data_IF_270638306168
#
_entry.id   IF_270638306168
#
_cell.length_a   1.000
_cell.length_b   1.000
_cell.length_c   1.000
_cell.angle_alpha   90.00
_cell.angle_beta   90.00
_cell.angle_gamma   90.00
#
_symmetry.space_group_name_H-M   'P 1'
#
loop_
_entity.id
_entity.type
_entity.pdbx_description
1 polymer ?
#
# COMPACT_ATOMS: atom_id res chain seq x y z
N UNK A 1 8.19 -4.63 -10.17
CA UNK A 1 7.57 -3.94 -9.06
C UNK A 1 8.43 -4.52 -7.62
N UNK A 2 7.88 -3.27 -6.03
CA UNK A 2 8.64 -3.58 -5.32
C UNK A 2 7.05 -3.53 -4.31
N UNK A 3 6.77 -4.47 -3.26
CA UNK A 3 5.82 -4.20 -2.61
C UNK A 3 6.94 -3.96 -0.95
N UNK A 4 6.42 -2.99 -0.46
CA UNK A 4 7.76 -2.56 1.16
C UNK A 4 7.00 -2.99 2.23
N UNK A 5 5.69 -3.33 2.32
CA UNK A 5 5.13 -3.84 3.71
C UNK A 5 4.33 -5.26 3.36
N UNK A 6 4.97 -6.24 2.64
CA UNK A 6 4.28 -7.08 1.42
C UNK A 6 3.13 -8.37 2.43
N UNK A 7 4.05 -8.53 3.78
CA UNK A 7 2.91 -9.57 3.97
C UNK A 7 1.49 -9.65 4.91
N UNK A 8 0.94 -10.81 4.46
CA UNK A 8 1.03 -12.24 4.50
C UNK A 8 1.33 -12.67 2.56
N UNK A 9 1.75 -11.28 1.98
CA UNK A 9 1.87 -11.65 0.60
C UNK A 9 1.02 -11.27 -0.53
N UNK A 10 -0.25 -11.08 0.19
CA UNK A 10 -1.37 -10.91 -0.71
C UNK A 10 -1.21 -9.99 -2.33
N UNK A 11 -1.15 -9.19 -2.23
CA UNK A 11 -0.78 -7.72 -3.36
C UNK A 11 0.36 -8.47 -4.20
N UNK A 12 1.61 -8.55 -3.79
CA UNK A 12 2.85 -9.42 -4.36
C UNK A 12 2.27 -10.95 -4.91
N UNK A 13 1.10 -11.56 -4.38
CA UNK A 13 0.81 -12.72 -5.03
C UNK A 13 -0.38 -12.16 -6.39
N UNK A 14 -0.96 -11.43 -5.95
CA UNK A 14 -1.95 -10.89 -6.96
C UNK A 14 -1.00 -10.22 -8.47
N UNK A 15 -0.41 -9.09 -7.74
CA UNK A 15 0.83 -8.31 -8.86
C UNK A 15 1.52 -9.83 -9.82
N UNK A 16 1.93 -11.18 -9.22
CA UNK A 16 2.68 -11.93 -9.89
C UNK A 16 1.98 -12.81 -10.75
N UNK A 17 0.59 -12.73 -10.13
CA UNK A 17 -0.29 -13.44 -11.42
C UNK A 17 -0.78 -12.46 -12.51
N UNK A 18 -0.90 -11.22 -12.56
CA UNK A 18 -1.55 -10.18 -13.31
C UNK A 18 0.02 -10.13 -14.22
N UNK A 19 1.01 -10.52 -13.56
CA UNK A 19 2.75 -10.48 -14.33
C UNK A 19 2.38 -11.41 -15.81
N UNK A 20 1.60 -12.73 -15.06
CA UNK A 20 1.86 -13.79 -15.92
C UNK A 20 3.00 -14.30 -15.68
N UNK A 21 3.36 -14.02 -14.23
CA UNK A 21 4.93 -14.63 -13.46
C UNK A 21 5.97 -14.80 -14.39
N UNK A 22 6.04 -13.27 -15.09
CA UNK A 22 6.85 -12.43 -15.52
C UNK A 22 7.79 -11.42 -15.16
N UNK A 23 8.60 -11.38 -14.96
CA UNK A 23 9.32 -9.89 -14.32
C UNK A 23 9.93 -10.48 -12.96
N UNK A 24 10.22 -9.25 -12.20
CA UNK A 24 10.71 -9.37 -10.89
C UNK A 24 9.66 -8.19 -9.98
N UNK A 25 9.29 -9.00 -8.52
CA UNK A 25 8.89 -8.44 -7.19
C UNK A 25 9.67 -8.56 -6.54
N UNK A 26 10.26 -7.56 -5.91
CA UNK A 26 10.76 -7.40 -4.77
C UNK A 26 9.71 -7.03 -3.39
N UNK A 27 9.34 -8.50 -2.60
CA UNK A 27 8.68 -8.21 -1.53
C UNK A 27 9.30 -7.87 -0.40
N UNK A 28 8.74 -6.85 0.73
CA UNK A 28 9.89 -6.65 1.73
C UNK A 28 8.47 -6.80 3.46
N UNK A 29 8.96 -6.69 4.01
CA UNK A 29 8.88 -6.54 5.51
C UNK A 29 9.64 -6.68 6.39
N UNK A 30 9.36 -5.93 7.56
CA UNK A 30 10.42 -5.84 8.70
C UNK A 30 10.42 -6.94 9.89
N UNK A 31 9.79 -7.78 9.54
CA UNK A 31 9.69 -9.27 10.52
C UNK A 31 10.39 -10.63 9.97
N UNK A 32 10.85 -11.24 10.03
CA UNK A 32 11.59 -12.39 9.55
C UNK A 32 10.94 -13.41 9.46
N UNK A 33 9.85 -14.04 9.88
CA UNK A 33 8.81 -14.63 10.43
C UNK A 33 7.69 -14.12 9.14
N UNK A 34 7.15 -13.09 8.96
CA UNK A 34 6.28 -13.24 7.50
C UNK A 34 7.14 -12.82 6.61
N UNK A 35 8.17 -13.06 6.43
CA UNK A 35 8.95 -13.19 5.10
C UNK A 35 9.24 -14.71 4.91
N UNK A 36 9.31 -15.54 5.79
CA UNK A 36 9.42 -16.66 5.58
C UNK A 36 8.06 -17.02 5.22
N UNK A 37 6.52 -16.75 5.82
CA UNK A 37 5.22 -16.91 5.29
C UNK A 37 5.27 -16.57 3.39
N UNK A 38 5.62 -15.43 3.21
CA UNK A 38 5.74 -14.92 1.78
C UNK A 38 6.30 -16.26 1.00
N UNK A 39 7.61 -16.83 1.39
CA UNK A 39 8.59 -17.41 0.56
C UNK A 39 8.09 -18.86 0.23
N UNK A 40 7.05 -19.15 1.94
CA UNK A 40 6.56 -20.78 1.85
C UNK A 40 5.42 -20.79 0.63
N UNK A 41 4.32 -19.81 0.87
CA UNK A 41 3.44 -19.80 -0.22
C UNK A 41 3.67 -19.22 -1.68
N UNK A 42 4.32 -18.49 -2.02
CA UNK A 42 5.17 -18.19 -3.27
C UNK A 42 5.34 -19.78 -3.87
N UNK A 43 6.15 -20.63 -3.53
CA UNK A 43 6.55 -21.83 -2.95
C UNK A 43 5.35 -23.02 -3.28
N UNK A 44 4.32 -22.76 -2.61
CA UNK A 44 2.83 -23.49 -2.47
C UNK A 44 2.63 -23.06 -4.09
N UNK A 45 2.64 -21.61 -4.49
CA UNK A 45 1.47 -21.34 -5.66
C UNK A 45 2.60 -21.41 -6.99
N UNK A 46 3.65 -21.92 -7.03
CA UNK A 46 4.38 -22.08 -8.12
C UNK A 46 4.71 -20.90 -8.88
N UNK A 47 5.01 -19.39 -7.78
CA UNK A 47 5.01 -18.17 -8.23
C UNK A 47 6.82 -18.25 -8.08
N UNK A 48 7.43 -17.74 -9.52
CA UNK A 48 8.78 -17.45 -9.48
C UNK A 48 9.59 -16.48 -9.03
N UNK A 49 8.92 -15.15 -9.74
CA UNK A 49 9.29 -13.95 -9.78
C UNK A 49 9.31 -13.14 -8.56
N UNK A 50 8.91 -13.85 -7.04
CA UNK A 50 9.11 -13.09 -6.03
C UNK A 50 10.16 -13.30 -5.58
N UNK A 51 10.89 -12.11 -5.29
CA UNK A 51 12.23 -11.91 -4.02
C UNK A 51 11.31 -11.50 -3.04
N UNK A 52 12.12 -12.20 -1.48
CA UNK A 52 11.45 -11.35 -0.29
C UNK A 52 12.56 -11.32 -0.17
N UNK A 53 12.95 -10.52 1.22
CA UNK A 53 14.19 -9.47 1.64
C UNK A 53 13.15 -9.19 3.09
N UNK A 54 14.10 -9.23 4.28
CA UNK A 54 13.68 -8.30 5.57
C UNK A 54 14.14 -6.74 5.54
N UNK A 55 13.72 -5.66 5.62
CA UNK A 55 13.70 -4.32 5.17
C UNK A 55 12.87 -3.84 6.07
N UNK A 56 13.38 -2.57 6.94
CA UNK A 56 12.45 -1.48 7.64
C UNK A 56 12.05 -0.99 5.98
N UNK A 57 11.34 -0.17 5.53
CA UNK A 57 10.30 0.55 4.85
C UNK A 57 10.36 1.69 4.83
N UNK A 58 11.26 2.23 5.90
CA UNK A 58 11.30 4.10 6.40
C UNK A 58 12.72 4.09 5.90
N UNK A 59 13.40 3.01 5.15
CA UNK A 59 14.70 3.32 4.28
C UNK A 59 14.65 2.08 3.71
N UNK A 60 15.22 2.81 1.99
CA UNK A 60 15.68 2.32 1.15
C UNK A 60 16.93 2.41 0.44
N UNK A 61 17.81 2.01 0.16
CA UNK A 61 19.45 2.55 -0.43
C UNK A 61 19.04 2.62 -2.02
N UNK A 62 18.21 1.61 -2.43
CA UNK A 62 17.86 1.95 -3.86
C UNK A 62 17.15 3.32 -4.32
N UNK A 63 17.53 4.23 -5.50
CA UNK A 63 16.08 4.86 -6.22
C UNK A 63 15.78 4.71 -7.45
N UNK A 64 14.98 5.28 -8.03
CA UNK A 64 14.41 4.89 -9.66
C UNK A 64 14.41 4.04 -10.25
N UNK A 65 14.45 2.45 -9.18
CA UNK A 65 14.56 1.19 -9.65
C UNK A 65 13.16 0.78 -10.20
N UNK A 66 12.04 1.11 -9.68
CA UNK A 66 10.55 0.34 -10.05
C UNK A 66 9.96 1.14 -11.06
N UNK A 67 9.01 0.19 -11.51
CA UNK A 67 7.73 1.16 -12.30
C UNK A 67 6.38 0.90 -11.37
N UNK A 68 6.30 -0.03 -10.45
CA UNK A 68 5.34 0.20 -9.40
C UNK A 68 5.91 -0.24 -8.08
N UNK A 69 5.33 0.83 -7.27
CA UNK A 69 5.74 0.47 -5.95
C UNK A 69 4.51 0.05 -5.15
N UNK A 70 4.21 -0.58 -4.55
CA UNK A 70 3.17 -0.73 -3.33
C UNK A 70 4.02 -0.71 -1.94
N UNK A 71 2.79 0.30 -1.11
CA UNK A 71 3.12 0.98 0.28
C UNK A 71 1.70 0.52 0.98
N UNK A 72 1.40 -0.53 1.08
CA UNK A 72 0.37 -1.11 2.49
C UNK A 72 0.79 -0.96 3.70
N UNK A 73 0.59 0.33 4.18
CA UNK A 73 1.24 0.71 5.59
C UNK A 73 0.70 0.01 6.34
N UNK A 74 1.29 -0.34 7.37
CA UNK A 74 0.91 -0.53 8.87
C UNK A 74 -0.13 0.43 9.41
N UNK A 75 -1.46 0.28 9.75
CA UNK A 75 -2.20 1.48 10.09
C UNK A 75 -3.14 0.89 11.05
N UNK A 76 -4.27 1.80 11.66
CA UNK A 76 -5.10 1.44 13.02
C UNK A 76 -5.97 0.75 12.67
N UNK A 77 -6.28 0.23 11.08
CA UNK A 77 -7.04 -1.10 11.13
C UNK A 77 -8.44 -0.52 11.38
N UNK A 78 -9.05 0.52 11.47
CA UNK A 78 -10.53 0.93 11.46
C UNK A 78 -11.20 0.45 10.67
N UNK A 79 -10.89 -0.33 9.44
CA UNK A 79 -11.63 -0.31 8.61
C UNK A 79 -12.07 -1.91 8.47
N UNK A 80 -11.40 -2.59 9.29
CA UNK A 80 -11.80 -4.26 9.71
C UNK A 80 -12.69 -4.32 10.84
N UNK A 81 -13.19 -3.28 11.88
CA UNK A 81 -14.21 -3.76 12.83
C UNK A 81 -15.48 -4.63 12.88
N UNK A 82 -15.64 -4.72 11.77
CA UNK A 82 -16.50 -5.93 11.24
C UNK A 82 -16.04 -7.11 11.54
N UNK A 83 -15.12 -7.82 11.35
CA UNK A 83 -13.62 -8.54 11.46
C UNK A 83 -13.11 -9.14 12.57
N UNK A 84 -12.94 -7.73 12.78
CA UNK A 84 -11.80 -7.87 14.33
C UNK A 84 -12.34 -6.98 15.38
N UNK A 85 -13.43 -6.99 15.91
CA UNK A 85 -13.85 -6.53 16.90
C UNK A 85 -13.26 -5.72 18.21
N UNK A 86 -12.61 -6.52 18.50
CA UNK A 86 -10.87 -6.02 19.52
C UNK A 86 -10.53 -5.13 19.24
N UNK A 87 -10.05 -4.25 18.01
CA UNK A 87 -9.59 -3.04 17.51
C UNK A 87 -10.77 -1.91 18.29
N UNK A 88 -11.77 -1.90 18.52
CA UNK A 88 -12.55 -1.12 20.08
C UNK A 88 -11.92 -1.15 20.80
N UNK A 89 -11.35 -1.81 21.55
CA UNK A 89 -10.46 -1.90 22.57
C UNK A 89 -9.11 -1.52 23.38
N UNK A 90 -8.36 -1.08 21.47
CA UNK A 90 -7.00 -0.72 21.63
C UNK A 90 -7.01 0.61 22.11
N UNK A 91 -6.48 1.07 23.30
CA UNK A 91 -5.90 2.05 23.32
C UNK A 91 -5.07 3.21 22.12
N UNK A 92 -5.24 4.25 22.29
CA UNK A 92 -4.51 5.22 21.54
C UNK A 92 -4.70 4.35 19.87
N UNK A 93 -5.85 4.43 19.40
CA UNK A 93 -5.71 3.69 18.32
C UNK A 93 -5.22 4.43 17.38
N UNK A 94 -5.34 5.95 16.88
CA UNK A 94 -4.73 7.22 15.87
C UNK A 94 -4.31 7.64 17.06
N UNK A 95 -2.80 8.13 17.22
CA UNK A 95 -1.18 8.33 17.91
C UNK A 95 -0.70 8.90 16.01
N UNK A 96 -0.33 10.08 16.46
CA UNK A 96 0.87 10.79 15.86
C UNK A 96 2.07 9.89 15.20
N UNK A 97 2.42 9.53 16.04
CA UNK A 97 3.55 8.23 15.74
C UNK A 97 3.35 7.20 14.48
N UNK A 98 2.21 6.95 14.59
CA UNK A 98 1.99 5.76 13.48
C UNK A 98 1.65 6.97 11.94
N UNK A 99 1.08 8.05 11.94
CA UNK A 99 0.58 9.07 10.84
C UNK A 99 2.57 9.43 10.48
N UNK A 100 3.35 9.08 11.19
CA UNK A 100 4.54 9.62 11.03
C UNK A 100 5.40 8.36 10.24
N UNK A 101 5.16 7.11 11.07
CA UNK A 101 5.72 5.96 10.34
C UNK A 101 5.41 6.13 9.18
N UNK A 102 3.92 6.08 8.53
CA UNK A 102 3.35 5.98 7.56
C UNK A 102 3.91 6.95 6.45
N UNK A 103 4.24 8.27 6.87
CA UNK A 103 4.43 9.15 5.90
C UNK A 103 5.88 8.88 5.26
N UNK A 104 7.08 8.38 6.62
CA UNK A 104 8.62 7.78 6.78
C UNK A 104 8.50 6.47 5.51
N UNK A 105 7.32 5.72 5.42
CA UNK A 105 7.15 4.94 4.55
C UNK A 105 7.21 5.68 3.00
N UNK A 106 5.80 6.42 3.11
CA UNK A 106 5.47 7.02 1.64
C UNK A 106 6.58 7.59 1.22
N UNK A 107 7.37 8.05 1.83
CA UNK A 107 8.75 9.32 1.22
C UNK A 107 10.13 8.41 0.95
N UNK A 108 9.69 7.20 1.60
CA UNK A 108 11.34 6.24 1.45
C UNK A 108 10.61 5.38 0.30
N UNK A 109 9.42 5.06 0.00
CA UNK A 109 9.09 4.40 -1.27
C UNK A 109 9.10 4.79 -2.42
N UNK A 110 8.65 6.34 -2.68
CA UNK A 110 8.27 6.97 -3.60
C UNK A 110 9.98 7.27 -4.14
N UNK A 111 11.35 7.37 -3.68
CA UNK A 111 12.62 6.86 -4.33
C UNK A 111 12.77 5.92 -4.77
N UNK A 112 12.17 4.79 -4.60
CA UNK A 112 12.01 3.39 -5.59
C UNK A 112 11.87 4.17 -6.97
N UNK A 113 10.60 4.58 -7.09
CA UNK A 113 10.05 4.73 -8.06
C UNK A 113 10.97 5.51 -9.42
N UNK A 114 11.13 4.89 -10.34
CA UNK A 114 10.94 5.07 -11.70
C UNK A 114 10.56 6.23 -12.49
N UNK A 115 11.26 7.29 -12.90
CA UNK A 115 10.57 8.70 -13.72
C UNK A 115 8.83 7.90 -14.59
N UNK A 116 8.42 8.05 -14.70
CA UNK A 116 7.40 7.70 -15.31
C UNK A 116 6.00 6.59 -14.45
N UNK A 117 7.18 6.05 -13.45
CA UNK A 117 6.58 4.79 -12.48
C UNK A 117 5.35 5.25 -11.90
N UNK A 118 5.16 4.41 -11.18
CA UNK A 118 3.60 4.55 -10.19
C UNK A 118 3.88 4.23 -8.46
N UNK A 119 3.29 4.89 -7.64
CA UNK A 119 3.18 4.46 -6.42
C UNK A 119 1.95 4.46 -5.77
N UNK A 120 1.36 3.44 -5.24
CA UNK A 120 0.36 2.68 -4.66
C UNK A 120 0.07 2.98 -3.15
N UNK A 121 -0.13 3.68 -2.34
CA UNK A 121 0.04 4.16 -1.24
C UNK A 121 -1.80 3.17 -1.14
N UNK A 122 -1.41 2.62 -0.04
CA UNK A 122 -3.13 2.46 0.69
C UNK A 122 -2.85 1.78 2.11
N UNK A 123 -4.10 1.08 3.06
CA UNK A 123 -4.35 1.47 4.47
C UNK A 123 -5.48 0.60 4.33
N UNK A 124 -5.77 -0.23 5.44
CA UNK A 124 -7.11 -0.88 5.61
C UNK A 124 -7.83 -0.11 6.87
N UNK A 125 -7.42 1.08 7.13
CA UNK A 125 -8.44 1.95 7.60
C UNK A 125 -9.52 3.17 7.13
N UNK A 126 -10.21 3.75 7.69
CA UNK A 126 -11.20 4.92 7.41
C UNK A 126 -10.41 6.48 8.05
N UNK A 127 -9.65 6.63 8.77
CA UNK A 127 -9.03 7.72 9.43
C UNK A 127 -8.30 8.84 8.17
N UNK A 128 -8.84 9.99 8.04
CA UNK A 128 -8.57 10.70 7.29
C UNK A 128 -6.93 11.43 7.54
N UNK A 129 -6.95 11.07 8.95
CA UNK A 129 -4.97 11.16 8.93
C UNK A 129 -4.17 10.31 8.66
N UNK A 130 -4.85 9.27 8.59
CA UNK A 130 -3.77 7.70 7.61
C UNK A 130 -4.05 8.04 6.12
N UNK A 131 -4.80 8.42 5.53
CA UNK A 131 -5.63 8.61 3.99
C UNK A 131 -5.14 9.34 3.22
N UNK A 132 -6.08 10.33 3.28
CA UNK A 132 -6.25 11.29 2.70
C UNK A 132 -5.35 12.62 2.86
N UNK A 133 -5.46 13.05 3.83
CA UNK A 133 -4.52 14.18 4.51
C UNK A 133 -3.07 13.77 4.56
N UNK A 134 -2.67 12.50 4.89
CA UNK A 134 -1.61 11.86 4.47
C UNK A 134 -0.96 12.05 2.85
N UNK A 135 -1.68 11.87 2.02
CA UNK A 135 -1.93 11.39 0.57
C UNK A 135 -1.34 13.53 0.04
N UNK A 136 -2.49 14.49 0.71
CA UNK A 136 -2.44 15.28 0.38
C UNK A 136 -1.16 16.12 0.24
N UNK A 137 -0.55 15.44 2.03
CA UNK A 137 1.06 16.39 2.41
C UNK A 137 1.66 16.41 1.62
N UNK A 138 1.61 14.80 1.34
CA UNK A 138 3.30 14.29 0.32
C UNK A 138 2.93 14.78 -0.93
N UNK A 139 1.91 14.88 -1.94
CA UNK A 139 1.92 15.47 -2.79
C UNK A 139 1.83 17.34 -3.02
N UNK A 140 1.88 17.89 -1.74
CA UNK A 140 2.25 19.37 -1.86
C UNK A 140 3.68 19.53 -1.23
N UNK A 141 4.37 18.20 -0.87
CA UNK A 141 5.91 18.24 -0.54
C UNK A 141 6.62 17.83 -1.90
N UNK A 142 6.19 16.79 -2.32
CA UNK A 142 7.12 15.85 -3.66
C UNK A 142 6.11 16.59 -5.12
N UNK A 143 6.71 17.65 -5.63
CA UNK A 143 6.19 17.92 -6.87
C UNK A 143 6.93 17.28 -7.77
N UNK A 144 7.66 16.38 -7.88
CA UNK A 144 7.52 15.08 -9.22
C UNK A 144 6.44 14.17 -8.78
N UNK A 145 5.71 14.13 -8.11
CA UNK A 145 4.56 13.40 -8.35
C UNK A 145 3.06 13.76 -8.49
N UNK A 146 2.04 13.33 -8.85
CA UNK A 146 1.21 13.82 -9.37
C UNK A 146 0.17 12.65 -9.31
N UNK A 147 -1.24 12.89 -8.64
CA UNK A 147 -2.57 12.05 -8.74
C UNK A 147 -2.95 11.45 -9.91
N UNK A 148 -2.73 9.62 -10.19
CA UNK A 148 -3.32 9.33 -11.51
C UNK A 148 -4.30 8.76 -11.03
N UNK A 149 -5.32 9.08 -12.17
CA UNK A 149 -6.58 9.01 -12.30
C UNK A 149 -7.31 7.57 -12.75
N UNK A 150 -7.84 6.98 -11.56
CA UNK A 150 -8.56 5.50 -10.98
C UNK A 150 -9.36 5.29 -12.21
N UNK A 151 -9.16 3.99 -13.17
CA UNK A 151 -10.62 3.63 -13.61
C UNK A 151 -11.10 2.48 -12.44
N UNK A 152 -11.93 2.94 -11.99
CA UNK A 152 -12.73 1.80 -11.16
C UNK A 152 -13.68 0.83 -11.58
N UNK A 153 -13.82 -0.53 -11.48
CA UNK A 153 -14.49 -1.50 -11.67
C UNK A 153 -16.18 -0.69 -11.26
N UNK A 154 -17.06 -1.21 -12.43
CA UNK A 154 -18.66 -0.72 -12.30
C UNK A 154 -18.79 -1.10 -11.29
N UNK A 155 -18.77 -2.08 -9.70
CA UNK A 155 -19.18 -2.46 -8.63
C UNK A 155 -18.93 -1.59 -7.86
N UNK A 156 -17.83 -0.87 -7.88
CA UNK A 156 -17.15 0.01 -6.79
C UNK A 156 -17.79 1.66 -6.75
N UNK A 157 -18.24 1.71 -5.79
CA UNK A 157 -19.22 2.98 -5.65
C UNK A 157 -18.40 3.87 -4.97
N UNK A 158 -18.23 5.39 -5.33
CA UNK A 158 -17.67 6.33 -4.51
C UNK A 158 -18.82 6.80 -3.45
N UNK A 159 -18.64 7.06 -2.25
CA UNK A 159 -19.45 7.45 -1.56
C UNK A 159 -19.28 8.89 -0.65
N UNK A 160 -17.70 9.45 -0.76
CA UNK A 160 -17.51 10.49 -0.27
C UNK A 160 -17.14 11.09 -1.94
N UNK A 161 -16.85 12.55 -1.64
CA UNK A 161 -16.43 13.25 -2.81
C UNK A 161 -14.38 13.08 -2.32
N UNK A 162 -13.96 12.59 -3.30
CA UNK A 162 -12.42 12.30 -3.39
C UNK A 162 -11.85 12.75 -4.61
N UNK A 163 -10.44 13.08 -4.25
CA UNK A 163 -9.83 13.18 -5.68
C UNK A 163 -10.02 12.10 -6.92
N UNK A 164 -10.14 12.14 -7.90
CA UNK A 164 -9.62 11.37 -8.99
C UNK A 164 -8.75 9.83 -9.28
N UNK A 165 -7.81 10.23 -7.87
CA UNK A 165 -6.99 9.37 -8.09
C UNK A 165 -6.61 8.39 -6.68
N UNK A 166 -7.68 8.71 -6.15
CA UNK A 166 -7.92 7.99 -5.06
C UNK A 166 -9.04 7.44 -4.65
N UNK A 167 -9.43 6.16 -3.97
CA UNK A 167 -11.18 5.63 -3.45
C UNK A 167 -11.05 5.18 -1.94
N UNK A 168 -11.74 5.57 -1.44
CA UNK A 168 -12.29 4.71 0.18
C UNK A 168 -13.25 3.74 -0.60
N UNK A 169 -13.10 2.54 0.42
CA UNK A 169 -14.15 1.72 0.18
C UNK A 169 -14.93 1.38 1.39
N UNK A 170 -16.23 1.73 2.05
CA UNK A 170 -16.60 1.37 3.01
C UNK A 170 -17.91 0.49 3.26
N UNK A 171 -17.70 -0.35 3.93
CA UNK A 171 -18.79 -1.55 4.69
C UNK A 171 -19.99 -1.30 3.81
N UNK A 172 -20.53 -0.49 4.17
CA UNK A 172 -22.22 -0.49 4.02
C UNK A 172 -22.38 -0.08 2.21
N UNK A 173 -21.33 0.39 1.60
CA UNK A 173 -21.72 1.15 0.09
C UNK A 173 -21.43 -0.37 -0.81
N UNK A 174 -19.62 -0.86 0.03
CA UNK A 174 -19.23 -1.52 -1.03
C UNK A 174 -19.08 -3.73 -0.74
N UNK A 175 -19.64 -3.64 0.22
CA UNK A 175 -20.04 -4.86 1.20
C UNK A 175 -18.29 -5.54 0.96
N UNK A 176 -17.74 -4.68 1.26
CA UNK A 176 -16.51 -4.91 1.77
C UNK A 176 -15.91 -4.22 3.25
N UNK A 177 -14.70 -4.96 3.29
CA UNK A 177 -13.83 -4.29 4.66
C UNK A 177 -13.65 -2.54 4.09
N UNK A 178 -13.62 -1.81 5.13
CA UNK A 178 -13.23 -0.55 4.71
C UNK A 178 -11.41 -0.43 4.42
N UNK A 179 -11.39 0.34 3.25
CA UNK A 179 -10.05 0.33 2.65
C UNK A 179 -9.93 1.74 2.49
N UNK A 180 -8.45 2.38 2.03
CA UNK A 180 -8.53 3.21 1.05
C UNK A 180 -7.06 2.93 0.42
N UNK A 181 -6.84 3.84 -0.88
CA UNK A 181 -5.66 3.60 -1.55
C UNK A 181 -5.98 4.98 -2.54
N UNK A 182 -4.56 4.90 -3.26
CA UNK A 182 -4.32 6.23 -3.93
C UNK A 182 -3.25 6.05 -4.96
N UNK A 183 -3.23 6.26 -6.45
CA UNK A 183 -2.77 6.08 -7.11
C UNK A 183 -1.60 7.35 -7.59
N UNK A 184 0.09 7.06 -7.36
CA UNK A 184 0.51 8.50 -7.77
C UNK A 184 1.36 8.27 -8.53
N UNK A 185 1.77 9.17 -9.86
CA UNK A 185 2.49 8.60 -10.82
C UNK A 185 3.94 9.79 -11.03
N UNK A 186 4.87 9.40 -10.79
CA UNK A 186 6.11 9.89 -11.27
C UNK A 186 6.20 10.79 -12.24
N UNK A 187 6.97 12.30 -12.05
CA UNK A 187 7.20 12.92 -13.63
C UNK A 187 7.96 11.92 -14.62
N UNK A 188 8.45 12.35 -15.61
CA UNK A 188 8.90 11.85 -16.64
C UNK A 188 10.42 12.76 -16.17
#
# INVERSE_FOLDING_TARGET
MYDVCSAPGGKSFTGAILMNNKGKINSYDLYKHKIKLIYSTSKRLEISIINTKINDATSFDEENVADIVICDVPCSGLGLLRRKPEIRYKDNIVNNDLTEIQYKILCSSANLVRNGGKLMYSTCTLNPKENNLLVEKFLSEHKDFVGEKLILPKNIKRTIKENEYECSLFPQTNNSDGFYFAILRKGD
#
